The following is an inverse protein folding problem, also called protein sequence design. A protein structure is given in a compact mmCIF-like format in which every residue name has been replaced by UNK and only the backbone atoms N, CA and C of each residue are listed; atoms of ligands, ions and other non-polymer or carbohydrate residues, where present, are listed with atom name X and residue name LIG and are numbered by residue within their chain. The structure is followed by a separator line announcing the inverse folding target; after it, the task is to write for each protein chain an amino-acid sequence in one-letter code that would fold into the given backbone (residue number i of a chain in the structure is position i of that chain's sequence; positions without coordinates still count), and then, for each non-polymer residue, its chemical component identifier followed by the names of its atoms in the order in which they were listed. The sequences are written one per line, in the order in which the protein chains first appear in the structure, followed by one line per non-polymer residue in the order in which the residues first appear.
data_IF_457093150288
#
_entry.id   IF_457093150288
#
_cell.length_a   1.000
_cell.length_b   1.000
_cell.length_c   1.000
_cell.angle_alpha   90.00
_cell.angle_beta   90.00
_cell.angle_gamma   90.00
#
_symmetry.space_group_name_H-M   'P 1'
#
loop_
_entity.id
_entity.type
_entity.pdbx_description
1 polymer ?
#
# COMPACT_ATOMS: atom_id res chain seq x y z
N UNK A 1 -66.41 35.19 -3.12
CA UNK A 1 -64.91 35.02 -2.09
C UNK A 1 -64.26 33.30 -2.29
N UNK A 2 -62.90 33.85 -3.32
CA UNK A 2 -62.31 32.12 -3.45
C UNK A 2 -61.44 32.48 -2.99
N UNK A 3 -60.96 32.01 -2.13
CA UNK A 3 -59.62 32.06 -1.50
C UNK A 3 -58.52 31.00 -2.14
N UNK A 4 -57.46 31.65 -2.94
CA UNK A 4 -56.39 31.01 -3.55
C UNK A 4 -55.84 30.55 -3.01
N UNK A 5 -55.28 28.79 -2.12
CA UNK A 5 -54.07 28.65 -1.66
C UNK A 5 -52.88 28.51 -2.63
N UNK A 6 -51.16 29.57 -2.29
CA UNK A 6 -50.11 29.40 -3.11
C UNK A 6 -49.66 27.99 -2.04
N UNK A 7 -49.21 26.98 -2.59
CA UNK A 7 -47.97 25.98 -2.60
C UNK A 7 -47.21 26.75 -2.56
N UNK A 8 -46.41 26.60 -1.63
CA UNK A 8 -44.72 26.85 -1.49
C UNK A 8 -44.35 25.50 -1.41
N UNK A 9 -43.39 25.61 -2.71
CA UNK A 9 -42.48 24.15 -2.68
C UNK A 9 -41.01 24.62 -2.54
N UNK A 10 -40.51 24.08 -1.35
CA UNK A 10 -39.54 24.07 -0.67
C UNK A 10 -38.88 23.27 -1.51
N UNK A 11 -37.70 23.73 -2.84
CA UNK A 11 -37.37 22.88 -3.12
C UNK A 11 -35.75 22.67 -2.72
N UNK A 12 -35.38 21.37 -1.91
CA UNK A 12 -34.52 20.66 -0.83
C UNK A 12 -33.20 21.21 -1.88
N UNK A 13 -32.03 21.90 -1.83
CA UNK A 13 -31.21 22.10 -2.55
C UNK A 13 -30.37 21.14 -1.70
N UNK A 14 -29.81 19.54 -2.12
CA UNK A 14 -29.13 18.98 -1.21
C UNK A 14 -27.61 19.57 -1.68
N UNK A 15 -26.46 20.06 -1.04
CA UNK A 15 -25.15 20.39 -1.08
C UNK A 15 -24.69 19.08 -1.35
N UNK A 16 -24.41 18.93 -2.54
CA UNK A 16 -23.47 17.93 -2.92
C UNK A 16 -22.09 18.41 -2.90
N UNK A 17 -20.93 17.78 -2.07
CA UNK A 17 -19.57 17.91 -1.52
C UNK A 17 -19.10 17.54 -2.76
N UNK A 18 -18.96 18.31 -3.13
CA UNK A 18 -18.48 18.44 -3.93
C UNK A 18 -16.25 17.88 -3.78
N UNK A 19 -16.44 16.27 -3.85
CA UNK A 19 -14.77 15.73 -4.21
C UNK A 19 -14.31 16.26 -4.88
N UNK A 20 -13.07 17.01 -4.77
CA UNK A 20 -11.73 18.03 -5.37
C UNK A 20 -11.28 16.88 -6.46
N UNK A 21 -11.49 17.00 -7.17
CA UNK A 21 -10.79 15.63 -8.22
C UNK A 21 -9.34 17.11 -9.32
N UNK A 22 -7.92 16.60 -9.10
CA UNK A 22 -7.23 17.17 -9.83
C UNK A 22 -7.18 16.49 -10.77
N UNK A 23 -7.08 16.42 -12.06
CA UNK A 23 -6.61 15.84 -13.35
C UNK A 23 -4.90 16.33 -13.51
N UNK A 24 -4.35 15.29 -13.64
CA UNK A 24 -2.70 15.51 -13.73
C UNK A 24 -3.09 14.87 -15.04
N UNK A 25 -2.29 16.07 -16.03
CA UNK A 25 -1.91 15.61 -17.58
C UNK A 25 -0.33 14.89 -17.30
N UNK A 26 -0.44 13.88 -18.47
CA UNK A 26 1.04 13.40 -18.63
C UNK A 26 1.75 13.84 -19.68
N UNK A 27 3.15 14.07 -19.68
CA UNK A 27 3.87 14.33 -20.81
C UNK A 27 3.84 13.84 -21.96
N UNK A 28 3.84 12.17 -21.75
CA UNK A 28 3.69 11.48 -22.89
C UNK A 28 2.66 10.52 -22.51
N UNK A 29 1.15 10.74 -23.56
CA UNK A 29 0.08 9.75 -22.91
C UNK A 29 0.34 8.22 -23.78
N UNK A 30 -0.25 7.39 -23.05
CA UNK A 30 -0.22 6.24 -23.65
C UNK A 30 1.37 5.55 -23.32
N UNK A 31 2.18 5.65 -22.59
CA UNK A 31 3.23 5.38 -22.31
C UNK A 31 3.06 5.08 -21.23
N UNK A 32 4.04 4.17 -20.29
CA UNK A 32 3.92 3.38 -19.38
C UNK A 32 4.20 4.79 -18.38
N UNK A 33 3.35 4.48 -16.77
CA UNK A 33 3.58 6.04 -15.96
C UNK A 33 4.19 5.15 -14.90
N UNK A 34 4.96 5.89 -14.17
CA UNK A 34 5.78 5.88 -12.56
C UNK A 34 4.85 6.42 -11.67
N UNK A 35 4.47 6.05 -10.64
CA UNK A 35 3.56 7.12 -9.63
C UNK A 35 4.03 6.74 -8.51
N UNK A 36 4.60 7.38 -7.52
CA UNK A 36 5.34 7.44 -6.28
C UNK A 36 4.46 8.75 -5.06
N UNK A 37 3.84 7.97 -3.93
CA UNK A 37 3.26 8.23 -3.50
C UNK A 37 3.99 8.37 -1.52
N UNK A 38 3.95 9.44 -1.01
CA UNK A 38 4.51 9.44 0.33
C UNK A 38 3.76 10.20 1.13
N UNK A 39 2.99 9.77 1.53
CA UNK A 39 1.57 10.30 2.88
C UNK A 39 2.42 9.87 4.35
N UNK A 40 2.40 11.16 5.32
CA UNK A 40 2.54 10.56 6.59
C UNK A 40 1.14 9.57 7.22
N UNK A 41 -0.25 10.37 6.54
CA UNK A 41 -1.13 10.35 7.72
C UNK A 41 -2.48 10.41 6.51
N UNK A 42 -3.23 9.09 6.08
CA UNK A 42 -3.96 9.28 5.31
C UNK A 42 -4.09 8.15 4.77
N UNK A 43 -5.34 7.10 4.33
CA UNK A 43 -4.95 5.79 3.24
C UNK A 43 -4.90 6.11 1.80
N UNK A 44 -4.08 5.45 1.16
CA UNK A 44 -3.93 5.66 0.08
C UNK A 44 -4.89 4.82 -0.84
N UNK A 45 -5.58 5.39 -1.90
CA UNK A 45 -6.19 4.21 -3.11
C UNK A 45 -5.58 4.15 -4.73
N UNK A 46 -5.03 3.33 -5.15
CA UNK A 46 -4.70 3.49 -6.49
C UNK A 46 -5.86 2.63 -7.26
N UNK A 47 -6.43 2.53 -7.92
CA UNK A 47 -7.36 2.87 -9.23
C UNK A 47 -6.55 2.66 -10.45
N UNK A 48 -6.15 1.58 -11.16
CA UNK A 48 -5.82 1.22 -12.43
C UNK A 48 -7.01 1.00 -13.26
N UNK A 49 -7.01 1.46 -14.68
CA UNK A 49 -8.02 1.63 -15.44
C UNK A 49 -7.62 2.11 -16.89
N UNK A 50 -8.57 1.89 -17.57
CA UNK A 50 -7.87 2.16 -19.22
C UNK A 50 -8.21 3.36 -19.53
N UNK A 51 -7.46 4.05 -20.22
CA UNK A 51 -7.46 5.26 -20.66
C UNK A 51 -5.72 5.76 -20.47
N UNK A 52 -5.91 7.26 -20.53
CA UNK A 52 -4.36 7.93 -20.67
C UNK A 52 -4.13 9.18 -19.71
N UNK A 53 -5.09 9.23 -18.87
CA UNK A 53 -5.35 9.98 -18.00
C UNK A 53 -4.94 9.58 -15.99
N UNK A 54 -3.91 10.16 -16.17
CA UNK A 54 -3.91 10.01 -14.47
C UNK A 54 -5.04 11.13 -13.64
N UNK A 55 -6.02 11.06 -12.77
CA UNK A 55 -6.75 11.98 -11.70
C UNK A 55 -6.46 11.81 -9.85
N UNK A 56 -6.41 12.92 -9.38
CA UNK A 56 -5.92 12.70 -7.95
C UNK A 56 -7.36 13.04 -7.30
N UNK A 57 -8.05 12.22 -6.52
CA UNK A 57 -9.42 12.48 -5.77
C UNK A 57 -8.96 12.54 -4.66
N UNK A 58 -9.07 13.78 -3.69
CA UNK A 58 -9.17 14.22 -1.93
C UNK A 58 -10.37 13.78 -1.57
N UNK A 59 -10.51 12.82 -0.57
CA UNK A 59 -11.44 12.14 0.13
C UNK A 59 -11.43 13.58 1.67
N UNK A 60 -12.19 13.96 1.38
CA UNK A 60 -12.52 15.21 2.59
C UNK A 60 -12.67 13.58 3.50
N UNK A 61 -11.63 13.53 5.16
CA UNK A 61 -12.18 12.91 6.51
C UNK A 61 -13.51 13.73 6.40
N UNK A 62 -14.61 12.82 6.87
CA UNK A 62 -15.73 13.69 7.42
C UNK A 62 -15.93 13.52 8.64
N UNK A 63 -14.60 14.47 9.17
CA UNK A 63 -14.62 14.89 10.32
C UNK A 63 -15.85 16.14 10.17
N UNK A 64 -16.53 16.50 10.58
CA UNK A 64 -17.51 17.97 11.00
C UNK A 64 -16.27 18.85 11.42
N UNK A 65 -16.48 19.74 10.52
CA UNK A 65 -15.65 20.90 10.74
C UNK A 65 -15.62 21.07 12.92
N UNK A 66 -14.47 21.12 13.42
CA UNK A 66 -14.43 21.10 14.60
C UNK A 66 -14.59 22.17 15.03
N UNK A 67 -15.57 23.03 16.03
CA UNK A 67 -15.81 23.83 16.15
C UNK A 67 -14.82 24.89 16.85
N UNK A 68 -14.55 25.85 16.69
CA UNK A 68 -13.17 26.82 16.84
C UNK A 68 -13.20 26.39 18.30
N UNK A 69 -11.90 25.61 19.02
CA UNK A 69 -11.96 25.61 19.84
C UNK A 69 -11.43 27.36 20.68
N UNK A 70 -12.37 27.22 21.23
CA UNK A 70 -11.97 28.85 22.16
C UNK A 70 -10.94 27.96 22.85
N UNK A 71 -9.91 28.52 22.53
CA UNK A 71 -8.48 28.45 23.37
C UNK A 71 -8.16 29.76 23.92
N UNK A 72 -8.93 30.14 25.07
CA UNK A 72 -8.60 31.33 25.55
C UNK A 72 -7.31 31.13 26.48
N UNK A 73 -5.93 30.47 25.93
CA UNK A 73 -4.53 30.14 26.52
C UNK A 73 -3.93 30.61 25.32
N UNK A 74 -4.22 32.08 24.67
CA UNK A 74 -2.90 32.37 23.85
C UNK A 74 -2.77 33.41 24.79
N UNK A 75 -0.76 33.38 25.42
CA UNK A 75 -0.61 34.22 26.32
C UNK A 75 -0.51 35.55 26.18
N UNK A 76 -0.42 36.39 26.97
CA UNK A 76 -0.46 38.09 26.54
C UNK A 76 0.32 38.17 25.47
N UNK A 77 0.40 38.94 24.22
CA UNK A 77 1.34 39.60 24.11
C UNK A 77 2.12 38.99 22.67
N UNK A 78 1.10 37.54 22.34
CA UNK A 78 1.68 36.57 21.34
C UNK A 78 0.94 36.64 20.07
N UNK A 79 1.58 36.75 18.90
CA UNK A 79 0.67 36.29 17.70
C UNK A 79 0.79 35.23 17.30
N UNK A 80 -0.41 34.20 16.89
CA UNK A 80 -0.17 33.35 16.89
C UNK A 80 0.40 33.20 14.68
N UNK A 81 1.19 32.55 14.54
CA UNK A 81 1.78 32.34 13.09
C UNK A 81 0.64 31.40 12.46
N UNK A 82 -0.36 31.70 11.31
CA UNK A 82 -0.50 30.41 10.50
C UNK A 82 0.89 29.91 9.92
N UNK A 83 0.89 28.57 9.47
CA UNK A 83 1.80 27.82 8.47
C UNK A 83 1.29 27.90 7.49
N UNK A 84 -0.20 28.16 7.06
CA UNK A 84 -1.33 27.58 5.92
C UNK A 84 -1.82 26.60 6.62
N UNK A 85 -2.33 25.61 5.26
CA UNK A 85 -3.38 24.82 5.52
C UNK A 85 -2.15 23.28 5.06
N UNK A 86 -2.14 22.23 5.63
CA UNK A 86 -1.41 21.48 5.31
C UNK A 86 -1.72 20.73 3.78
N UNK A 87 -1.02 20.64 2.91
CA UNK A 87 -2.14 20.26 1.53
C UNK A 87 -0.61 19.18 0.77
N UNK A 88 -1.09 18.46 -0.27
CA UNK A 88 -1.12 17.58 -1.18
C UNK A 88 0.02 18.60 -2.06
N UNK A 89 1.37 18.30 -2.47
CA UNK A 89 2.65 18.60 -3.73
C UNK A 89 2.25 17.67 -4.51
N UNK A 90 1.73 18.03 -6.18
CA UNK A 90 1.61 17.09 -7.21
C UNK A 90 2.50 17.17 -7.90
N UNK A 91 3.33 16.60 -8.47
CA UNK A 91 4.77 16.89 -9.44
C UNK A 91 4.29 15.91 -10.38
N UNK A 92 4.48 16.64 -12.07
CA UNK A 92 4.68 15.37 -13.16
C UNK A 92 5.90 15.59 -14.30
N UNK A 93 6.54 14.95 -13.97
CA UNK A 93 7.81 15.24 -15.19
C UNK A 93 8.13 13.70 -15.70
N UNK A 94 7.79 13.88 -16.73
CA UNK A 94 8.81 12.55 -17.98
C UNK A 94 7.25 11.03 -17.85
N UNK A 95 6.15 11.38 -17.64
CA UNK A 95 5.28 10.51 -16.79
C UNK A 95 5.48 9.66 -15.66
N UNK A 96 6.24 10.40 -14.66
CA UNK A 96 6.70 10.43 -13.10
C UNK A 96 6.06 10.65 -12.22
N UNK A 97 5.00 10.59 -11.66
CA UNK A 97 4.36 11.63 -10.92
C UNK A 97 4.77 11.15 -9.33
N UNK A 98 4.78 12.48 -8.51
CA UNK A 98 5.21 12.25 -7.16
C UNK A 98 4.18 13.24 -6.30
N UNK A 99 3.77 12.54 -5.69
CA UNK A 99 2.75 13.00 -4.77
C UNK A 99 3.25 12.96 -3.27
N UNK A 100 3.55 14.16 -2.30
CA UNK A 100 3.77 13.88 -0.73
C UNK A 100 2.69 14.97 -0.49
N UNK A 101 2.70 14.46 0.80
CA UNK A 101 1.85 15.57 1.98
C UNK A 101 3.11 16.50 2.87
N UNK A 102 2.80 17.95 2.66
CA UNK A 102 3.15 19.03 2.89
C UNK A 102 2.56 19.59 4.55
N UNK A 103 2.97 19.03 5.11
CA UNK A 103 2.30 19.17 6.82
C UNK A 103 1.53 18.51 7.31
N UNK A 104 1.16 17.17 7.09
CA UNK A 104 0.58 16.29 7.94
C UNK A 104 -1.08 16.31 7.22
N UNK A 105 -1.19 16.33 6.32
CA UNK A 105 -2.85 16.08 5.68
C UNK A 105 -2.82 15.14 6.48
N UNK A 106 -3.98 14.82 6.86
CA UNK A 106 -5.13 13.98 7.27
C UNK A 106 -6.57 13.82 6.35
N UNK A 107 -5.87 12.43 5.26
CA UNK A 107 -6.74 12.34 4.46
C UNK A 107 -6.86 11.29 3.54
N UNK A 108 -7.93 10.51 3.10
CA UNK A 108 -7.78 9.70 2.19
C UNK A 108 -7.80 10.30 0.76
N UNK A 109 -6.77 9.72 -0.12
CA UNK A 109 -6.27 9.78 -1.26
C UNK A 109 -6.71 8.85 -2.41
N UNK A 110 -7.77 9.17 -3.58
CA UNK A 110 -7.83 8.28 -4.68
C UNK A 110 -7.17 8.79 -5.90
N UNK A 111 -6.13 7.58 -6.08
CA UNK A 111 -5.79 8.15 -7.21
C UNK A 111 -6.15 7.08 -8.69
N UNK A 112 -6.38 7.58 -9.75
CA UNK A 112 -6.61 6.57 -11.00
C UNK A 112 -5.59 6.82 -11.90
N UNK A 113 -5.56 5.77 -12.13
CA UNK A 113 -4.08 6.09 -13.10
C UNK A 113 -4.18 4.53 -14.52
N UNK A 114 -3.39 4.81 -15.73
CA UNK A 114 -3.63 3.82 -16.64
C UNK A 114 -3.36 2.62 -15.92
N UNK A 115 -3.60 1.13 -16.93
CA UNK A 115 -3.56 -0.07 -15.75
C UNK A 115 -1.78 0.23 -16.24
N UNK A 116 -0.94 0.45 -17.28
CA UNK A 116 0.30 0.35 -17.24
C UNK A 116 1.22 1.17 -16.44
N UNK A 117 0.72 1.03 -15.08
CA UNK A 117 1.72 1.73 -14.03
C UNK A 117 2.57 1.14 -12.85
N UNK A 118 3.74 1.75 -12.83
CA UNK A 118 4.62 1.25 -12.24
C UNK A 118 4.15 2.14 -10.57
N UNK A 119 3.66 1.62 -9.52
CA UNK A 119 3.61 2.22 -8.43
C UNK A 119 4.17 2.12 -6.89
N UNK A 120 4.70 3.40 -6.57
CA UNK A 120 5.51 2.91 -5.51
C UNK A 120 4.98 4.09 -4.07
N UNK A 121 4.20 3.36 -3.31
CA UNK A 121 3.38 4.01 -2.04
C UNK A 121 3.78 3.52 -1.15
N UNK A 122 3.86 5.01 -0.33
CA UNK A 122 4.82 4.82 1.62
C UNK A 122 3.74 5.52 2.14
N UNK A 123 3.71 4.95 2.91
CA UNK A 123 2.22 5.22 4.18
C UNK A 123 3.03 5.11 6.15
N UNK A 124 3.00 6.68 6.48
CA UNK A 124 3.17 6.10 7.98
C UNK A 124 1.74 5.52 8.74
N UNK A 125 0.73 6.33 8.50
CA UNK A 125 -0.87 6.12 9.44
C UNK A 125 -1.46 6.14 8.57
N UNK A 126 -2.00 4.57 8.00
CA UNK A 126 -3.11 4.65 6.98
C UNK A 126 -2.88 2.77 6.31
N UNK A 127 -4.03 2.68 5.18
CA UNK A 127 -3.76 2.01 4.90
C UNK A 127 -3.61 1.57 2.70
N UNK A 128 -2.46 1.47 2.49
CA UNK A 128 -2.55 0.83 1.05
C UNK A 128 -3.41 -0.14 -0.13
N UNK A 129 -4.14 0.81 -0.82
CA UNK A 129 -4.86 -0.11 -1.36
C UNK A 129 -4.75 -0.12 -3.22
N UNK A 130 -4.27 -0.99 -3.96
CA UNK A 130 -3.99 -0.73 -5.05
C UNK A 130 -4.90 -2.06 -6.34
N UNK A 131 -5.10 -1.57 -7.10
CA UNK A 131 -6.03 -2.71 -7.87
C UNK A 131 -5.72 -2.16 -9.45
N UNK A 132 -5.69 -3.53 -10.15
CA UNK A 132 -5.88 -3.30 -11.51
C UNK A 132 -5.26 -2.40 -12.56
N UNK A 133 -3.65 -3.34 -11.98
CA UNK A 133 -2.67 -2.21 -12.07
C UNK A 133 -1.01 -3.39 -13.18
N UNK A 134 -1.12 -2.84 -14.57
CA UNK A 134 -0.10 -3.74 -14.92
C UNK A 134 1.18 -3.11 -14.80
N UNK A 135 2.37 -3.59 -13.86
CA UNK A 135 3.44 -2.92 -13.74
C UNK A 135 3.99 -3.23 -11.94
N UNK A 136 5.17 -2.94 -11.94
CA UNK A 136 5.49 -3.40 -10.64
C UNK A 136 5.37 -2.86 -9.35
N UNK A 137 5.06 -3.46 -8.22
CA UNK A 137 4.29 -2.51 -7.28
C UNK A 137 5.47 -2.57 -5.93
N UNK A 138 5.44 -1.49 -5.29
CA UNK A 138 5.74 -1.59 -3.87
C UNK A 138 4.86 -0.78 -3.02
N UNK A 139 4.56 -1.24 -2.27
CA UNK A 139 3.76 -0.58 -1.12
C UNK A 139 4.45 -0.90 0.06
N UNK A 140 4.45 -0.04 0.77
CA UNK A 140 4.92 0.33 2.41
C UNK A 140 4.11 1.35 3.35
N UNK A 141 3.70 0.22 4.40
CA UNK A 141 2.81 0.94 5.09
C UNK A 141 3.48 0.25 6.89
N UNK A 142 3.44 1.57 7.82
CA UNK A 142 4.31 1.70 9.06
C UNK A 142 2.89 1.10 10.09
N UNK A 143 2.05 1.90 9.86
CA UNK A 143 0.63 1.40 10.62
C UNK A 143 -0.85 1.04 9.66
N UNK A 144 -0.59 0.23 9.22
CA UNK A 144 -2.16 0.01 8.32
C UNK A 144 -1.43 -1.42 7.06
N UNK A 145 -2.42 -1.69 6.60
CA UNK A 145 -3.09 -2.98 6.05
C UNK A 145 -2.51 -2.35 4.52
N UNK A 146 -1.83 -3.51 3.92
CA UNK A 146 -1.05 -3.22 2.45
C UNK A 146 -2.53 -4.69 1.57
N UNK A 147 -3.17 -4.04 0.67
CA UNK A 147 -4.30 -4.99 -0.03
C UNK A 147 -4.13 -4.06 -1.54
N UNK A 148 -3.50 -5.79 -1.98
CA UNK A 148 -3.21 -5.64 -3.65
C UNK A 148 -4.44 -6.44 -4.35
N UNK A 149 -4.61 -6.03 -5.13
CA UNK A 149 -5.72 -6.63 -5.85
C UNK A 149 -5.84 -6.52 -7.64
N UNK A 150 -5.77 -7.51 -8.41
CA UNK A 150 -5.73 -8.05 -9.79
C UNK A 150 -4.70 -7.35 -10.35
N UNK A 151 -3.03 -7.77 -9.26
CA UNK A 151 -2.03 -6.91 -10.12
C UNK A 151 -1.31 -7.95 -11.19
N UNK A 152 -0.83 -7.49 -12.00
CA UNK A 152 0.15 -8.16 -13.22
C UNK A 152 1.30 -7.71 -13.11
N UNK A 153 2.54 -8.01 -12.76
CA UNK A 153 4.22 -7.56 -12.05
C UNK A 153 4.46 -8.53 -11.07
N UNK A 154 5.88 -7.49 -10.77
CA UNK A 154 6.66 -8.02 -9.88
C UNK A 154 5.91 -6.87 -8.38
N UNK A 155 6.09 -7.68 -7.13
CA UNK A 155 5.53 -6.92 -6.22
C UNK A 155 6.21 -7.10 -4.83
N UNK A 156 6.65 -5.84 -4.19
CA UNK A 156 7.15 -5.73 -2.88
C UNK A 156 6.24 -4.89 -1.74
N UNK A 157 5.73 -5.70 -1.09
CA UNK A 157 4.98 -5.64 0.23
C UNK A 157 5.89 -5.69 1.37
N UNK A 158 5.61 -4.32 1.77
CA UNK A 158 5.71 -4.25 3.46
C UNK A 158 4.71 -3.75 4.47
N UNK A 159 4.66 -4.07 5.70
CA UNK A 159 3.71 -3.62 6.88
C UNK A 159 4.54 -3.93 8.11
N UNK A 160 4.66 -2.73 9.01
CA UNK A 160 5.31 -2.88 10.28
C UNK A 160 3.83 -3.81 11.40
N UNK A 161 2.42 -2.99 11.18
CA UNK A 161 1.71 -3.50 11.88
C UNK A 161 0.22 -3.17 10.94
N UNK A 162 0.06 -4.19 10.38
CA UNK A 162 -0.75 -4.65 9.23
C UNK A 162 -0.80 -5.83 8.81
N UNK A 163 -1.99 -6.23 8.32
CA UNK A 163 -1.64 -7.20 7.23
C UNK A 163 -1.43 -7.00 6.07
N UNK A 164 -0.98 -7.90 5.10
CA UNK A 164 -0.55 -7.90 3.73
C UNK A 164 -1.64 -8.81 3.02
N UNK A 165 -2.99 -8.53 2.23
CA UNK A 165 -3.26 -9.36 1.18
C UNK A 165 -2.99 -8.85 -0.52
N UNK A 166 -2.66 -9.83 -1.05
CA UNK A 166 -2.77 -9.81 -2.56
C UNK A 166 -3.13 -10.67 -3.46
N UNK A 167 -3.75 -10.11 -4.61
CA UNK A 167 -4.78 -11.09 -5.60
C UNK A 167 -3.44 -11.20 -6.70
N UNK A 168 -2.13 -11.91 -7.34
CA UNK A 168 -1.79 -11.55 -8.31
C UNK A 168 -2.02 -12.70 -9.37
N UNK A 169 -2.33 -11.76 -10.81
CA UNK A 169 -3.52 -12.36 -11.77
C UNK A 169 -1.78 -12.85 -12.92
N UNK A 170 -0.65 -12.17 -13.20
CA UNK A 170 0.50 -12.09 -13.97
C UNK A 170 1.52 -12.33 -12.94
N UNK A 171 2.24 -12.99 -12.70
CA UNK A 171 3.49 -13.05 -12.70
C UNK A 171 4.59 -12.86 -13.10
N UNK A 172 5.23 -11.88 -13.18
CA UNK A 172 6.60 -11.11 -14.47
C UNK A 172 7.06 -12.56 -13.56
N UNK A 173 8.00 -13.44 -14.99
CA UNK A 173 9.13 -14.07 -14.91
C UNK A 173 9.91 -13.47 -14.59
N UNK A 174 10.88 -14.27 -13.67
CA UNK A 174 12.28 -14.10 -13.19
C UNK A 174 12.41 -12.90 -12.40
N UNK A 175 11.20 -12.29 -11.72
CA UNK A 175 11.33 -11.47 -10.84
C UNK A 175 11.22 -12.04 -9.44
N UNK A 176 11.62 -11.31 -8.76
CA UNK A 176 11.40 -11.95 -7.15
C UNK A 176 10.40 -10.80 -6.73
N UNK A 177 9.82 -11.50 -5.67
CA UNK A 177 8.58 -10.92 -4.70
C UNK A 177 9.26 -10.92 -3.56
N UNK A 178 8.64 -10.12 -3.24
CA UNK A 178 8.70 -10.09 -1.18
C UNK A 178 7.48 -9.74 -0.74
N UNK A 179 7.00 -10.39 0.75
CA UNK A 179 5.63 -10.06 1.11
C UNK A 179 6.35 -9.93 2.76
N UNK A 180 6.61 -8.91 3.03
CA UNK A 180 7.32 -9.24 4.97
C UNK A 180 6.34 -7.97 5.67
N UNK A 181 5.60 -8.90 6.64
CA UNK A 181 5.10 -8.27 7.84
C UNK A 181 5.89 -8.39 9.29
N UNK A 182 5.55 -7.45 9.93
CA UNK A 182 6.25 -7.28 11.81
C UNK A 182 4.75 -7.88 12.19
N UNK A 183 3.80 -7.32 12.44
CA UNK A 183 2.67 -8.12 13.51
C UNK A 183 0.96 -8.08 12.06
N UNK A 184 1.07 -9.07 11.37
CA UNK A 184 0.35 -9.16 10.71
C UNK A 184 -0.11 -10.37 9.53
N UNK A 185 -0.56 -10.97 9.47
CA UNK A 185 -1.24 -12.06 8.40
C UNK A 185 -0.62 -11.59 7.27
N UNK A 186 -0.16 -12.41 6.11
CA UNK A 186 0.06 -12.20 4.91
C UNK A 186 -0.80 -13.45 4.12
N UNK A 187 -1.30 -13.09 3.61
CA UNK A 187 -2.72 -14.08 2.67
C UNK A 187 -2.33 -13.45 0.81
N UNK A 188 -1.49 -14.58 0.04
CA UNK A 188 -1.54 -13.97 -1.07
C UNK A 188 -2.15 -14.92 -1.69
N UNK A 189 -2.77 -14.60 -2.73
CA UNK A 189 -3.14 -15.60 -3.66
C UNK A 189 -2.23 -15.79 -5.33
N UNK A 190 -1.89 -16.73 -5.53
CA UNK A 190 -0.98 -16.57 -6.54
C UNK A 190 -1.54 -17.54 -8.31
N UNK A 191 -1.23 -17.01 -9.45
CA UNK A 191 -1.53 -17.98 -10.69
C UNK A 191 -1.24 -20.31 -10.21
N UNK A 192 -2.20 -20.65 -10.85
CA UNK A 192 -1.81 -21.35 -10.73
C UNK A 192 -0.77 -22.45 -10.95
N UNK A 193 0.17 -21.65 -12.37
CA UNK A 193 0.80 -22.17 -13.33
C UNK A 193 2.52 -21.64 -12.79
N UNK A 194 2.32 -20.73 -11.41
CA UNK A 194 3.03 -19.97 -10.82
C UNK A 194 4.70 -20.52 -10.82
N UNK A 195 5.94 -20.32 -10.71
CA UNK A 195 6.87 -20.94 -10.61
C UNK A 195 8.04 -20.11 -9.58
N UNK A 196 8.20 -21.18 -8.62
CA UNK A 196 8.91 -19.76 -7.52
C UNK A 196 9.56 -21.11 -6.86
N UNK A 197 10.48 -20.68 -6.35
CA UNK A 197 11.34 -20.59 -4.84
C UNK A 197 10.61 -20.10 -3.80
N UNK A 198 9.93 -20.80 -3.07
CA UNK A 198 9.80 -19.78 -1.84
C UNK A 198 10.36 -19.78 -0.65
N UNK A 199 10.65 -18.71 -0.09
CA UNK A 199 11.13 -18.52 1.34
C UNK A 199 10.25 -18.64 2.62
N UNK A 200 9.89 -19.14 3.58
CA UNK A 200 8.99 -19.17 4.61
C UNK A 200 9.43 -18.81 5.76
N UNK A 201 9.06 -17.62 6.12
CA UNK A 201 9.73 -17.51 7.87
C UNK A 201 8.29 -16.54 8.58
N UNK A 202 8.42 -17.83 9.38
CA UNK A 202 7.29 -17.01 10.34
C UNK A 202 8.32 -17.68 12.25
N UNK A 203 7.64 -16.60 12.81
CA UNK A 203 8.41 -16.56 14.15
C UNK A 203 7.27 -17.29 15.21
N UNK A 204 5.52 -16.72 15.03
CA UNK A 204 4.51 -17.18 16.03
C UNK A 204 3.59 -17.36 14.81
N UNK A 205 3.31 -17.93 14.09
CA UNK A 205 1.91 -18.38 13.36
C UNK A 205 2.62 -19.73 12.47
N UNK A 206 1.28 -19.84 11.71
CA UNK A 206 1.46 -21.10 10.58
C UNK A 206 1.67 -20.66 9.46
N UNK A 207 2.01 -21.65 8.39
CA UNK A 207 2.23 -21.31 6.94
C UNK A 207 0.93 -22.45 6.50
N UNK A 208 0.19 -22.07 5.66
CA UNK A 208 -0.81 -22.86 4.77
C UNK A 208 -0.75 -22.58 3.32
N UNK A 209 -0.73 -23.39 2.32
CA UNK A 209 -0.92 -23.33 0.74
C UNK A 209 -1.71 -24.15 0.52
N UNK A 210 -2.00 -23.75 -0.77
CA UNK A 210 -2.54 -25.04 -1.94
C UNK A 210 -1.93 -25.26 -2.83
N UNK A 211 -0.55 -24.85 -3.00
CA UNK A 211 0.08 -25.59 -3.82
C UNK A 211 0.73 -26.87 -3.38
N UNK A 212 1.25 -27.66 -4.04
CA UNK A 212 2.33 -28.79 -4.01
C UNK A 212 3.36 -28.33 -3.70
N UNK A 213 3.69 -28.11 -2.39
CA UNK A 213 5.16 -27.62 -2.61
C UNK A 213 6.31 -28.93 -2.05
N UNK A 214 7.56 -28.83 -3.34
CA UNK A 214 8.55 -29.63 -2.61
C UNK A 214 9.74 -29.28 -1.59
N UNK A 215 9.65 -29.39 -0.17
CA UNK A 215 10.23 -28.87 0.15
C UNK A 215 12.09 -29.02 0.53
N UNK A 216 12.38 -28.03 0.47
CA UNK A 216 14.32 -28.53 0.75
C UNK A 216 14.65 -28.53 2.18
N UNK A 217 15.42 -29.48 2.12
CA UNK A 217 15.84 -29.48 3.61
C UNK A 217 16.50 -28.61 3.91
N UNK A 218 16.39 -28.57 5.77
CA UNK A 218 16.55 -27.11 5.84
C UNK A 218 17.94 -27.17 6.44
N UNK A 219 18.89 -25.51 5.93
CA UNK A 219 20.19 -25.25 5.70
C UNK A 219 20.86 -25.81 7.31
N UNK A 220 21.87 -26.39 7.26
CA UNK A 220 22.55 -26.43 8.48
C UNK A 220 22.42 -25.08 9.51
N UNK A 221 22.57 -25.39 10.60
CA UNK A 221 23.17 -24.27 11.53
C UNK A 221 24.24 -23.47 11.06
N UNK A 222 24.06 -22.35 10.92
CA UNK A 222 25.60 -21.62 10.61
C UNK A 222 26.15 -21.42 11.89
N UNK A 223 27.44 -22.20 11.87
CA UNK A 223 28.46 -22.11 13.58
C UNK A 223 29.12 -20.88 13.29
N UNK A 224 29.58 -19.78 13.96
CA UNK A 224 30.08 -18.77 13.71
C UNK A 224 31.69 -18.75 14.75
N UNK A 225 32.40 -19.73 14.68
CA UNK A 225 33.22 -19.75 15.74
C UNK A 225 34.88 -18.61 15.41
N UNK A 226 34.27 -17.57 16.53
CA UNK A 226 35.46 -16.53 16.49
C UNK A 226 36.21 -16.67 17.52
N UNK A 227 36.30 -17.98 18.72
CA UNK A 227 36.63 -17.60 20.08
C UNK A 227 38.02 -17.30 20.15
N UNK A 228 39.13 -17.51 19.01
CA UNK A 228 40.49 -17.40 18.73
C UNK A 228 41.12 -15.97 18.57
N UNK A 229 40.08 -15.03 18.01
CA UNK A 229 40.77 -13.69 17.51
C UNK A 229 39.44 -12.87 18.38
N UNK A 230 38.26 -13.13 19.09
CA UNK A 230 37.15 -12.09 19.49
C UNK A 230 36.73 -12.63 20.44
N UNK A 231 36.65 -13.79 21.45
CA UNK A 231 36.22 -14.73 22.28
C UNK A 231 34.90 -14.71 21.50
N UNK A 232 33.97 -15.18 20.53
CA UNK A 232 33.08 -14.52 20.67
C UNK A 232 32.46 -16.24 19.91
N UNK A 233 31.21 -16.94 20.05
CA UNK A 233 30.73 -18.00 19.71
C UNK A 233 29.10 -17.88 19.44
N UNK A 234 29.17 -17.86 18.35
CA UNK A 234 27.51 -17.72 17.98
C UNK A 234 26.96 -18.69 17.13
N UNK A 235 26.12 -19.09 17.56
CA UNK A 235 25.08 -20.23 16.13
C UNK A 235 23.62 -19.50 16.02
N UNK A 236 23.54 -19.12 14.29
CA UNK A 236 22.70 -18.87 13.85
C UNK A 236 21.77 -20.17 13.75
N UNK A 237 20.66 -20.51 14.12
CA UNK A 237 19.44 -21.18 13.56
C UNK A 237 18.35 -20.35 12.68
N UNK A 238 18.87 -20.16 11.36
CA UNK A 238 17.58 -19.30 10.45
C UNK A 238 16.58 -20.59 10.89
N UNK A 239 15.26 -19.94 10.65
CA UNK A 239 13.93 -20.50 10.69
C UNK A 239 13.27 -20.55 9.73
N UNK A 240 13.59 -20.43 8.88
CA UNK A 240 13.07 -20.17 7.55
C UNK A 240 12.99 -21.35 6.93
N UNK A 241 11.77 -21.72 5.95
CA UNK A 241 11.39 -23.23 5.48
C UNK A 241 11.76 -22.57 4.08
N UNK A 242 12.53 -23.33 3.07
CA UNK A 242 12.32 -23.03 1.62
C UNK A 242 11.39 -24.32 1.07
N UNK A 243 10.97 -24.15 0.11
CA UNK A 243 10.21 -24.70 -0.57
C UNK A 243 10.39 -24.94 -1.97
N UNK A 244 9.84 -24.85 -2.96
CA UNK A 244 9.89 -25.17 -4.58
C UNK A 244 8.79 -25.80 -5.30
N UNK A 245 7.61 -24.79 -6.23
CA UNK A 245 6.11 -24.78 -6.80
C UNK A 245 6.72 -24.77 -7.81
N UNK A 246 5.90 -25.58 -8.94
CA UNK A 246 5.83 -26.06 -10.53
C UNK A 246 7.50 -25.43 -10.83
N UNK A 247 8.35 -26.67 -10.36
CA UNK A 247 9.94 -27.11 -10.44
C UNK A 247 10.85 -25.72 -10.66
N UNK A 248 10.19 -24.46 -9.88
CA UNK A 248 11.14 -23.46 -9.09
C UNK A 248 10.89 -22.57 -10.24
N UNK A 249 11.39 -21.29 -9.94
CA UNK A 249 11.79 -20.36 -10.60
C UNK A 249 12.24 -19.30 -9.89
N UNK A 250 12.14 -17.54 -9.77
CA UNK A 250 12.71 -16.46 -9.13
C UNK A 250 12.20 -16.42 -7.46
N UNK A 251 13.18 -16.28 -6.58
CA UNK A 251 12.41 -16.52 -5.23
C UNK A 251 11.57 -15.28 -4.80
N UNK A 252 10.62 -16.20 -3.83
CA UNK A 252 9.47 -15.32 -3.34
C UNK A 252 9.58 -14.96 -2.22
N UNK A 253 9.85 -14.30 -1.22
CA UNK A 253 10.19 -14.02 0.21
C UNK A 253 8.77 -13.95 1.17
N UNK A 254 8.19 -14.42 2.05
CA UNK A 254 6.87 -14.41 3.01
C UNK A 254 7.71 -14.51 4.22
N UNK A 255 7.64 -13.22 4.84
CA UNK A 255 7.86 -13.26 6.19
C UNK A 255 7.31 -12.23 6.90
N UNK A 256 6.61 -12.75 7.82
CA UNK A 256 6.09 -12.35 9.55
C UNK A 256 7.00 -12.79 10.60
N UNK A 257 6.77 -11.96 11.76
CA UNK A 257 6.99 -12.26 13.10
C UNK A 257 5.68 -12.80 13.54
N UNK A 258 4.71 -12.14 13.99
CA UNK A 258 3.54 -12.59 14.38
C UNK A 258 2.42 -12.41 13.74
N UNK A 259 2.03 -13.80 13.02
CA UNK A 259 0.93 -13.84 11.82
C UNK A 259 1.64 -15.23 11.31
N UNK A 260 -0.04 -15.70 10.31
CA UNK A 260 0.70 -16.56 9.95
C UNK A 260 0.32 -16.41 8.16
N UNK A 261 0.83 -17.35 7.23
CA UNK A 261 1.11 -16.91 5.84
C UNK A 261 0.51 -17.89 5.25
N UNK A 262 -0.71 -17.59 4.29
CA UNK A 262 -1.51 -18.01 3.37
C UNK A 262 -0.91 -18.04 1.87
N UNK A 263 -0.97 -19.15 1.39
CA UNK A 263 -0.83 -19.00 -0.37
C UNK A 263 -1.68 -19.97 -0.96
N UNK A 264 -2.79 -18.82 -1.80
CA UNK A 264 -3.60 -19.62 -2.33
C UNK A 264 -3.45 -19.63 -3.42
N UNK A 265 -3.65 -20.75 -4.61
CA UNK A 265 -3.71 -21.15 -5.89
C UNK A 265 -5.12 -20.65 -6.79
N UNK A 266 -5.20 -20.02 -7.48
CA UNK A 266 -6.11 -19.68 -8.30
C UNK A 266 -6.15 -20.26 -9.28
#
# INVERSE_FOLDING_TARGET
MTTRFALLLFALQGFAFAQEKVPVPLSNPGQPVTLKIHLTNGSVTVLGGPGNEVSVETGSASTPPRPPRQRDDVPAGMKRIDFGRPGLNIEEKANEITIDDHGGMSGNITIKVPTRTTVQAKTISGAISISSVEGSVEAEATNGSVTLTAIAGAVVAHSLNGGIKADIVKATADQPMSFTSLNGKIDVTLPAGTKAKLRLKTQWGEVYSDFDMKMEPNSAPVVEDSRGEKGKYRVKMDRSVTATINGGGPEYLFQTMNGSILIHKK
#
